data_IF_953614068460
#
_entry.id   IF_953614068460
#
_cell.length_a   1.000
_cell.length_b   1.000
_cell.length_c   1.000
_cell.angle_alpha   90.00
_cell.angle_beta   90.00
_cell.angle_gamma   90.00
#
_symmetry.space_group_name_H-M   'P 1'
#
loop_
_entity.id
_entity.type
_entity.pdbx_description
1 polymer ?
#
# COMPACT_ATOMS: atom_id res chain seq x y z
N UNK A 1 12.80 -2.06 1.34
CA UNK A 1 11.46 -1.65 2.23
C UNK A 1 11.36 -0.19 1.87
N UNK A 2 10.33 0.54 2.09
CA UNK A 2 10.50 1.81 1.92
C UNK A 2 8.99 1.94 2.50
N UNK A 3 8.68 3.25 2.93
CA UNK A 3 7.67 3.98 3.82
C UNK A 3 6.42 3.60 2.54
N UNK A 4 4.97 2.90 3.40
CA UNK A 4 3.94 3.35 3.07
C UNK A 4 2.77 3.12 4.01
N UNK A 5 1.98 4.22 3.41
CA UNK A 5 0.94 4.75 4.45
C UNK A 5 -0.47 4.16 4.00
N UNK A 6 -1.25 3.83 5.04
CA UNK A 6 -2.44 3.53 4.84
C UNK A 6 -2.27 1.33 4.83
N UNK A 7 -3.46 1.33 4.79
CA UNK A 7 -3.77 -0.19 4.91
C UNK A 7 -4.72 -0.53 3.94
N UNK A 8 -4.58 -1.19 2.76
CA UNK A 8 -5.72 -1.91 1.26
C UNK A 8 -5.93 -0.31 0.67
N UNK A 9 -5.71 0.42 1.38
CA UNK A 9 -5.57 2.06 0.55
C UNK A 9 -4.42 2.41 0.95
N UNK A 10 -4.09 3.18 0.14
CA UNK A 10 -2.37 3.77 -0.08
C UNK A 10 -2.42 4.83 -0.44
N UNK A 11 -1.67 6.01 0.18
CA UNK A 11 -1.24 7.07 -0.46
C UNK A 11 -0.41 7.01 -1.63
N UNK A 12 -0.60 7.84 -2.55
CA UNK A 12 -0.63 7.82 -4.04
C UNK A 12 1.47 8.34 -4.14
N UNK A 13 1.84 8.63 -2.75
CA UNK A 13 3.31 9.17 -2.61
C UNK A 13 3.83 7.48 -2.29
N UNK A 14 3.10 6.83 -1.85
CA UNK A 14 3.86 5.38 -1.04
C UNK A 14 4.32 4.47 -1.92
N UNK A 15 5.35 3.81 -1.88
CA UNK A 15 5.70 2.45 -2.83
C UNK A 15 5.30 1.67 -3.00
N UNK A 16 4.74 1.26 -3.83
CA UNK A 16 3.90 0.30 -4.96
C UNK A 16 4.68 -1.02 -4.59
N UNK A 17 6.10 -1.31 -4.17
CA UNK A 17 6.14 -2.67 -4.28
C UNK A 17 5.94 -2.93 -2.65
N UNK A 18 6.47 -2.11 -1.76
CA UNK A 18 6.75 -2.34 -0.70
C UNK A 18 5.05 -2.79 -0.04
N UNK A 19 3.88 -1.63 -0.60
CA UNK A 19 2.49 -1.56 -0.34
C UNK A 19 1.97 -2.92 -1.20
N UNK A 20 2.41 -3.57 -2.40
CA UNK A 20 2.28 -5.03 -2.49
C UNK A 20 2.56 -5.85 -2.10
N UNK A 21 3.88 -5.90 -1.15
CA UNK A 21 4.48 -6.85 0.00
C UNK A 21 3.34 -6.85 1.17
N UNK A 22 2.87 -5.63 1.53
CA UNK A 22 2.04 -5.30 2.59
C UNK A 22 0.57 -6.10 1.85
N UNK A 23 0.20 -6.22 1.12
CA UNK A 23 -1.14 -6.50 0.68
C UNK A 23 -1.09 -8.10 0.25
N UNK A 24 0.19 -8.81 0.49
CA UNK A 24 0.11 -9.88 -0.23
C UNK A 24 0.03 -10.52 -1.44
N UNK A 25 0.24 -9.01 -2.74
CA UNK A 25 0.17 -9.78 -3.55
C UNK A 25 1.70 -10.31 -4.21
N UNK A 26 2.78 -9.74 -3.90
CA UNK A 26 4.16 -10.58 -3.74
C UNK A 26 4.82 -10.79 -2.56
N UNK A 27 5.98 -11.12 -2.39
CA UNK A 27 6.86 -11.43 -1.56
C UNK A 27 8.30 -10.60 -1.49
N UNK A 28 8.51 -10.09 -0.36
CA UNK A 28 9.95 -9.51 -0.32
C UNK A 28 11.32 -10.34 -1.69
N UNK A 29 11.29 -11.70 -1.49
CA UNK A 29 12.19 -12.31 -2.04
C UNK A 29 11.84 -12.89 -3.48
N UNK A 30 10.57 -12.49 -3.87
CA UNK A 30 10.32 -12.78 -5.16
C UNK A 30 9.75 -12.23 -6.06
N UNK A 31 9.57 -10.68 -5.57
CA UNK A 31 8.91 -9.65 -6.21
C UNK A 31 7.76 -10.33 -7.12
N UNK A 32 7.72 -9.53 -7.93
CA UNK A 32 6.77 -10.09 -9.73
C UNK A 32 5.68 -8.72 -9.93
N UNK A 33 4.96 -9.19 -10.96
CA UNK A 33 4.01 -8.12 -11.15
C UNK A 33 3.15 -7.79 -10.17
N UNK A 34 3.03 -6.17 -10.38
CA UNK A 34 1.36 -5.96 -9.52
C UNK A 34 0.93 -4.97 -10.11
N UNK A 35 -0.36 -5.17 -9.95
CA UNK A 35 -1.44 -4.44 -10.99
C UNK A 35 -2.02 -3.53 -9.70
N UNK A 36 -2.22 -2.47 -9.84
CA UNK A 36 -3.18 -1.50 -8.87
C UNK A 36 -3.92 -0.50 -9.35
N UNK A 37 -5.38 -0.08 -8.67
CA UNK A 37 -6.10 0.60 -9.03
C UNK A 37 -5.93 2.07 -8.46
N UNK A 38 -6.22 3.16 -9.36
CA UNK A 38 -5.84 4.43 -8.70
C UNK A 38 -7.35 4.67 -8.12
N UNK A 39 -7.33 5.78 -7.18
CA UNK A 39 -7.91 5.77 -6.16
C UNK A 39 -8.19 7.80 -6.00
N UNK A 40 -9.38 7.87 -5.89
CA UNK A 40 -9.25 9.17 -5.05
C UNK A 40 -8.94 9.21 -3.38
N UNK A 41 -8.05 9.91 -3.05
CA UNK A 41 -7.46 10.49 -1.95
C UNK A 41 -8.80 10.48 -0.69
N UNK A 42 -7.56 10.02 0.28
CA UNK A 42 -9.38 9.79 1.44
C UNK A 42 -8.81 10.65 2.65
N UNK A 43 -9.29 11.03 3.83
CA UNK A 43 -9.40 12.09 4.87
C UNK A 43 -8.84 11.64 5.72
N UNK A 44 -8.23 10.36 5.95
CA UNK A 44 -7.44 9.14 6.64
C UNK A 44 -7.10 8.14 6.39
N UNK A 45 -5.77 7.56 6.79
CA UNK A 45 -5.46 6.66 5.99
C UNK A 45 -5.29 5.32 7.85
N UNK A 46 -5.24 4.15 7.80
CA UNK A 46 -5.13 3.64 8.97
C UNK A 46 -3.89 2.80 9.35
N UNK A 47 -3.36 2.21 9.79
CA UNK A 47 -1.80 1.94 9.92
C UNK A 47 -2.24 0.13 10.28
N UNK A 48 -1.41 -0.69 9.95
CA UNK A 48 -1.74 -1.86 10.02
C UNK A 48 -0.03 -2.10 9.90
N UNK A 49 0.25 -3.75 10.63
CA UNK A 49 1.17 -4.55 10.09
C UNK A 49 0.79 -5.86 9.58
N UNK A 50 0.95 -6.16 8.08
CA UNK A 50 0.77 -7.36 7.18
C UNK A 50 1.78 -7.76 6.26
N UNK A 51 1.67 -9.50 5.74
CA UNK A 51 2.96 -9.96 5.41
C UNK A 51 4.35 -9.27 5.86
N UNK A 52 4.79 -9.27 7.05
CA UNK A 52 5.29 -8.62 7.56
C UNK A 52 6.09 -7.27 7.24
N UNK A 53 5.32 -6.37 6.48
CA UNK A 53 5.87 -4.78 6.60
C UNK A 53 4.34 -3.81 7.59
N UNK A 54 5.01 -3.33 8.00
CA UNK A 54 4.40 -2.07 9.09
C UNK A 54 4.34 -0.75 7.96
N UNK A 55 2.55 -0.81 7.45
CA UNK A 55 2.29 0.33 7.50
C UNK A 55 2.34 1.61 8.62
N UNK A 56 2.12 2.69 7.85
CA UNK A 56 2.24 3.98 9.18
C UNK A 56 0.69 4.51 8.50
N UNK A 57 0.25 5.43 9.69
CA UNK A 57 -0.90 6.17 9.23
C UNK A 57 -0.75 7.48 8.86
N UNK A 58 -2.09 8.08 8.00
CA UNK A 58 -1.73 9.20 7.66
C UNK A 58 -3.11 10.37 7.71
N UNK A 59 -2.91 11.40 7.93
CA UNK A 59 -4.11 12.17 7.52
C UNK A 59 -5.03 12.73 5.78
N UNK A 60 -5.40 13.83 5.84
CA UNK A 60 -5.74 13.74 5.03
C UNK A 60 -4.90 13.90 3.64
N UNK A 61 -4.83 13.48 2.47
CA UNK A 61 -4.58 13.36 1.46
C UNK A 61 -4.76 12.99 -0.40
N UNK A 62 -4.36 13.80 -1.37
CA UNK A 62 -4.91 14.02 -2.12
C UNK A 62 -5.53 12.81 -3.54
N UNK A 63 -4.43 11.81 -3.09
CA UNK A 63 -4.81 10.73 -4.29
C UNK A 63 -4.05 9.59 -3.55
N UNK A 64 -4.76 7.84 -3.96
CA UNK A 64 -4.87 7.04 -3.09
C UNK A 64 -4.03 5.78 -4.64
N UNK A 65 -3.85 4.94 -3.77
CA UNK A 65 -3.96 3.49 -4.96
C UNK A 65 -4.42 1.86 -3.75
N UNK A 66 -4.75 1.37 -4.51
CA UNK A 66 -5.57 -0.23 -3.92
C UNK A 66 -4.18 -1.09 -5.33
N UNK A 67 -4.08 -2.27 -3.75
CA UNK A 67 -3.01 -3.23 -4.81
C UNK A 67 -4.24 -4.73 -5.41
N UNK A 68 -4.44 -4.68 -6.38
CA UNK A 68 -5.37 -5.81 -6.88
C UNK A 68 -4.79 -7.09 -7.11
N UNK A 69 -5.70 -7.64 -5.60
CA UNK A 69 -5.38 -9.35 -5.88
C UNK A 69 -6.35 -10.06 -5.86
N UNK A 70 -6.00 -10.94 -6.68
CA UNK A 70 -6.88 -12.40 -6.83
C UNK A 70 -7.68 -13.42 -5.85
#
# INVERSE_FOLDING_TARGET
>A
IDTVWGTDVYTDDSSVCTAAVHAGAITVEDGGEVTIEIAPGEDSYEASEQNGIESSPYGPWGGSFVVVTD
#
